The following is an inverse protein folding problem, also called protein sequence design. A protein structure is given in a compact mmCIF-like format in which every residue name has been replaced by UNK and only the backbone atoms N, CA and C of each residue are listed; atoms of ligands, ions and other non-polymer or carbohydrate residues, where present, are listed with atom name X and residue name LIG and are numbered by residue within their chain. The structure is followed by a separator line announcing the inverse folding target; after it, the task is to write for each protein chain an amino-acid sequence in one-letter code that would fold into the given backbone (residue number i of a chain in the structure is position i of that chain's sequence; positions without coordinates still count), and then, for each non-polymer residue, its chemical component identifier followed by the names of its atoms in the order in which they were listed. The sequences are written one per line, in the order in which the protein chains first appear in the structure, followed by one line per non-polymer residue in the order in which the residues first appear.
data_IF_620059217259
#
_entry.id   IF_620059217259
#
_cell.length_a   1.000
_cell.length_b   1.000
_cell.length_c   1.000
_cell.angle_alpha   90.00
_cell.angle_beta   90.00
_cell.angle_gamma   90.00
#
_symmetry.space_group_name_H-M   'P 1'
#
loop_
_entity.id
_entity.type
_entity.pdbx_description
1 polymer ?
#
# COMPACT_ATOMS: atom_id res chain seq x y z
N UNK A 1 12.87 16.73 6.76
CA UNK A 1 11.23 16.14 7.47
C UNK A 1 11.51 14.83 8.69
N UNK A 2 10.89 15.09 9.64
CA UNK A 2 11.52 14.65 10.88
C UNK A 2 11.00 13.40 10.85
N UNK A 3 12.64 12.35 11.36
CA UNK A 3 12.07 10.66 11.55
C UNK A 3 11.81 10.22 12.88
N UNK A 4 10.92 9.82 13.07
CA UNK A 4 11.13 9.29 14.22
C UNK A 4 11.00 7.62 14.47
N UNK A 5 11.90 6.77 15.15
CA UNK A 5 11.38 5.49 15.14
C UNK A 5 12.22 4.85 16.59
N UNK A 6 11.20 3.80 16.86
CA UNK A 6 11.68 3.14 17.96
C UNK A 6 11.62 1.53 17.50
N UNK A 7 12.34 0.46 18.00
CA UNK A 7 12.44 -0.58 18.32
C UNK A 7 12.98 -1.42 19.71
N UNK A 8 11.68 -2.04 20.20
CA UNK A 8 12.59 -2.75 21.44
C UNK A 8 12.48 -4.34 20.91
N UNK A 9 13.50 -4.68 21.54
CA UNK A 9 13.68 -6.20 21.30
C UNK A 9 13.81 -7.02 22.91
N UNK A 10 12.44 -7.96 23.19
CA UNK A 10 11.86 -8.35 24.50
C UNK A 10 12.71 -9.74 24.81
N UNK A 11 13.33 -9.76 26.07
CA UNK A 11 13.86 -11.02 26.83
C UNK A 11 13.14 -12.47 26.10
N UNK A 12 11.89 -12.11 26.14
CA UNK A 12 10.95 -13.61 25.57
C UNK A 12 11.06 -13.73 23.82
N UNK A 13 12.17 -12.91 23.19
CA UNK A 13 11.96 -13.40 21.63
C UNK A 13 11.02 -12.66 20.82
N UNK A 14 10.29 -11.65 21.50
CA UNK A 14 9.27 -10.30 21.26
C UNK A 14 9.93 -9.15 20.96
N UNK A 15 9.66 -8.86 19.91
CA UNK A 15 9.68 -7.18 18.95
C UNK A 15 8.47 -6.30 19.09
N UNK A 16 8.92 -5.06 19.44
CA UNK A 16 7.92 -4.12 18.80
C UNK A 16 8.88 -2.94 18.16
N UNK A 17 7.98 -2.54 17.26
CA UNK A 17 8.40 -1.34 15.77
C UNK A 17 7.24 -0.51 16.08
N UNK A 18 8.10 0.84 15.84
CA UNK A 18 7.51 1.78 15.37
C UNK A 18 8.08 3.25 14.65
N UNK A 19 7.08 3.59 13.37
CA UNK A 19 7.94 4.38 12.46
C UNK A 19 7.11 5.56 12.36
N UNK A 20 7.60 6.52 12.41
CA UNK A 20 6.77 8.15 12.41
C UNK A 20 7.49 8.54 11.13
N UNK A 21 7.14 9.12 9.74
CA UNK A 21 7.80 9.80 9.30
C UNK A 21 7.09 10.22 8.28
N UNK A 22 6.99 11.76 8.01
CA UNK A 22 5.81 12.80 7.22
C UNK A 22 4.62 12.29 7.77
N UNK A 23 3.41 11.89 7.27
CA UNK A 23 2.28 11.26 6.88
C UNK A 23 2.17 9.59 7.16
N UNK A 24 3.24 9.03 6.97
CA UNK A 24 3.25 7.41 7.29
C UNK A 24 3.81 7.13 8.79
N UNK A 25 2.03 6.56 9.33
CA UNK A 25 2.70 5.89 10.96
C UNK A 25 2.86 3.97 10.86
N UNK A 26 3.91 3.70 10.80
CA UNK A 26 3.61 2.60 10.68
C UNK A 26 4.08 1.67 12.09
N UNK A 27 3.87 0.65 12.16
CA UNK A 27 3.97 -0.21 13.63
C UNK A 27 4.47 -1.58 13.42
N UNK A 28 5.17 -2.73 14.11
CA UNK A 28 5.70 -4.07 13.73
C UNK A 28 5.62 -4.69 15.04
N UNK A 29 4.66 -5.43 15.44
CA UNK A 29 5.44 -6.97 16.65
C UNK A 29 5.18 -8.12 15.92
N UNK A 30 5.81 -8.70 16.56
CA UNK A 30 6.35 -10.09 16.51
C UNK A 30 7.10 -11.16 17.19
N UNK A 31 7.93 -11.89 15.99
CA UNK A 31 9.17 -12.69 16.91
C UNK A 31 10.95 -11.68 16.55
N UNK A 32 12.15 -11.90 16.94
CA UNK A 32 13.27 -11.73 16.66
C UNK A 32 14.14 -12.62 16.97
N UNK A 33 14.86 -12.81 16.49
CA UNK A 33 16.21 -14.01 16.63
C UNK A 33 17.41 -13.51 16.35
N UNK A 34 18.56 -13.82 16.85
CA UNK A 34 19.77 -13.39 16.18
C UNK A 34 20.80 -14.92 15.82
N UNK A 35 20.55 -14.74 14.93
CA UNK A 35 21.58 -15.37 14.18
C UNK A 35 22.81 -14.99 13.23
N UNK A 36 23.98 -15.68 12.54
CA UNK A 36 24.62 -15.31 12.03
C UNK A 36 25.22 -13.57 12.35
N UNK A 37 25.38 -13.52 13.36
CA UNK A 37 26.10 -11.60 13.82
C UNK A 37 25.05 -10.79 13.78
N UNK A 38 23.68 -11.01 12.94
CA UNK A 38 22.50 -9.93 12.68
C UNK A 38 21.60 -10.61 13.69
N UNK A 39 20.49 -9.67 13.64
CA UNK A 39 19.11 -9.73 14.09
C UNK A 39 17.98 -10.15 12.77
N UNK A 40 17.23 -10.88 13.10
CA UNK A 40 15.82 -10.84 12.34
C UNK A 40 14.99 -10.88 12.44
N UNK A 41 13.73 -10.16 12.39
CA UNK A 41 12.29 -9.68 12.54
C UNK A 41 11.84 -10.23 12.13
N UNK A 42 10.32 -10.96 12.13
CA UNK A 42 9.47 -11.62 11.74
C UNK A 42 8.09 -11.08 12.45
N UNK A 43 7.16 -10.43 11.34
CA UNK A 43 6.17 -10.22 11.98
C UNK A 43 5.01 -11.15 12.21
N UNK A 44 4.66 -11.28 13.30
CA UNK A 44 3.34 -12.37 13.67
C UNK A 44 2.15 -11.37 14.45
N UNK A 45 0.88 -11.69 14.24
CA UNK A 45 0.73 -12.78 12.91
C UNK A 45 0.75 -12.20 11.85
N UNK A 46 0.53 -12.91 11.04
CA UNK A 46 1.01 -12.04 9.64
C UNK A 46 -0.11 -11.09 8.90
N UNK A 47 0.85 -9.92 8.41
CA UNK A 47 0.05 -9.09 7.30
C UNK A 47 -0.46 -9.16 7.05
N UNK A 48 -2.00 -8.62 6.81
CA UNK A 48 -3.18 -9.00 5.70
C UNK A 48 -3.37 -7.07 5.36
N UNK A 49 -2.84 -6.82 3.68
CA UNK A 49 -2.61 -5.93 3.50
C UNK A 49 -3.95 -5.51 3.68
N UNK A 50 -4.40 -3.82 3.16
CA UNK A 50 -5.80 -3.40 2.77
C UNK A 50 -5.64 -3.44 1.62
N UNK A 51 -6.95 -3.67 0.93
CA UNK A 51 -7.18 -3.88 -0.40
C UNK A 51 -8.63 -3.49 -0.66
N UNK A 52 -8.72 -3.50 -2.18
CA UNK A 52 -10.19 -3.09 -2.32
C UNK A 52 -10.97 -4.28 -3.15
N UNK A 53 -12.07 -4.59 -2.14
CA UNK A 53 -13.10 -6.13 -3.21
C UNK A 53 -14.06 -5.24 -4.31
N UNK A 54 -14.16 -5.27 -5.21
CA UNK A 54 -15.11 -5.27 -6.00
C UNK A 54 -16.60 -6.33 -5.77
N UNK A 55 -17.64 -5.28 -5.28
CA UNK A 55 -18.96 -5.62 -4.81
C UNK A 55 -19.47 -5.98 -5.99
N UNK A 56 -19.42 -5.36 -7.36
CA UNK A 56 -20.12 -5.29 -8.24
C UNK A 56 -19.46 -4.44 -9.62
N UNK A 57 -19.82 -4.36 -10.69
CA UNK A 57 -19.49 -4.06 -11.95
C UNK A 57 -20.63 -4.08 -13.09
N UNK A 58 -21.22 -2.64 -13.33
CA UNK A 58 -22.28 -2.72 -14.24
C UNK A 58 -21.84 -2.39 -15.68
N UNK A 59 -21.98 -3.12 -16.38
CA UNK A 59 -21.66 -2.43 -17.78
C UNK A 59 -22.83 -1.09 -18.43
N UNK A 60 -22.05 0.00 -18.99
CA UNK A 60 -22.53 1.07 -19.60
C UNK A 60 -22.16 0.82 -20.73
N UNK A 61 -23.64 0.94 -22.06
CA UNK A 61 -22.84 1.36 -23.45
C UNK A 61 -22.10 2.32 -24.10
N UNK A 62 -22.04 3.32 -23.25
CA UNK A 62 -21.24 4.46 -23.78
C UNK A 62 -19.90 4.07 -22.91
N UNK A 63 -18.80 4.99 -23.25
CA UNK A 63 -17.65 4.46 -22.44
C UNK A 63 -17.63 5.96 -21.30
N UNK A 64 -17.18 5.36 -20.46
CA UNK A 64 -16.90 6.02 -19.23
C UNK A 64 -16.69 5.08 -17.84
N UNK A 65 -16.06 5.26 -17.40
CA UNK A 65 -15.76 5.05 -15.82
C UNK A 65 -16.04 5.58 -14.45
N UNK A 66 -16.76 4.69 -13.63
CA UNK A 66 -17.49 5.13 -12.38
C UNK A 66 -16.98 4.09 -11.20
N UNK A 67 -16.48 4.94 -10.45
CA UNK A 67 -16.35 4.07 -8.79
C UNK A 67 -16.98 4.72 -7.76
N UNK A 68 -17.68 4.12 -7.34
CA UNK A 68 -18.34 3.75 -6.16
C UNK A 68 -18.43 3.47 -4.64
N UNK A 69 -17.88 3.66 -3.69
CA UNK A 69 -17.01 3.12 -2.51
C UNK A 69 -18.50 3.01 -2.25
N UNK A 70 -18.68 1.41 -1.14
CA UNK A 70 -19.83 1.22 -0.74
C UNK A 70 -20.20 1.14 0.89
N UNK A 71 -18.40 1.54 0.89
CA UNK A 71 -18.37 2.23 2.95
C UNK A 71 -17.38 3.45 2.83
N UNK A 72 -18.46 4.52 2.19
CA UNK A 72 -17.35 5.50 1.84
C UNK A 72 -16.78 6.50 3.12
N UNK A 73 -17.61 5.92 4.31
CA UNK A 73 -17.25 6.73 5.84
C UNK A 73 -15.82 6.52 6.17
N UNK A 74 -15.32 5.39 5.53
CA UNK A 74 -14.00 4.78 6.33
C UNK A 74 -12.77 5.38 5.27
N UNK A 75 -13.57 6.09 4.20
CA UNK A 75 -12.47 6.78 3.20
C UNK A 75 -12.88 8.45 3.22
N UNK A 76 -13.61 8.93 4.32
CA UNK A 76 -14.00 10.15 4.30
C UNK A 76 -12.27 11.36 4.47
N UNK A 77 -12.29 12.07 3.75
CA UNK A 77 -11.30 12.89 3.07
C UNK A 77 -9.97 12.44 2.43
N UNK A 78 -10.49 11.16 2.49
CA UNK A 78 -9.09 10.73 1.36
C UNK A 78 -9.28 10.37 -0.03
N UNK A 79 -8.25 11.11 -0.78
CA UNK A 79 -8.09 11.01 -2.44
C UNK A 79 -7.73 9.34 -2.70
N UNK A 80 -8.65 9.34 -4.37
CA UNK A 80 -8.86 7.63 -4.35
C UNK A 80 -7.69 8.45 -5.80
N UNK A 81 -6.47 7.92 -5.48
CA UNK A 81 -6.40 7.93 -7.00
C UNK A 81 -6.55 6.15 -7.81
N UNK A 82 -6.58 6.50 -9.66
CA UNK A 82 -6.75 5.80 -9.92
C UNK A 82 -5.75 5.49 -11.37
N UNK A 83 -5.05 4.26 -11.53
CA UNK A 83 -4.15 4.20 -11.90
C UNK A 83 -4.57 3.32 -13.67
N UNK A 84 -4.81 4.12 -14.91
CA UNK A 84 -5.43 3.26 -15.86
C UNK A 84 -4.66 2.63 -16.51
N UNK A 85 -4.63 1.34 -16.94
CA UNK A 85 -4.03 0.21 -17.58
C UNK A 85 -4.33 0.46 -19.03
N UNK A 86 -3.71 0.63 -20.09
CA UNK A 86 -3.47 0.71 -21.68
C UNK A 86 -2.85 0.32 -22.24
N UNK A 87 -3.20 -0.83 -22.99
CA UNK A 87 -2.05 -1.99 -23.93
C UNK A 87 -1.71 -2.76 -22.75
N UNK A 88 -0.80 -4.08 -23.62
CA UNK A 88 -0.81 -5.53 -22.88
C UNK A 88 0.69 -5.77 -21.99
N UNK A 89 1.32 -4.34 -22.08
CA UNK A 89 2.53 -4.16 -21.73
C UNK A 89 2.68 -3.95 -20.14
N UNK A 90 3.43 -4.40 -19.29
CA UNK A 90 3.29 -4.12 -17.45
C UNK A 90 3.51 -2.53 -17.81
N UNK A 91 2.94 -1.95 -16.75
CA UNK A 91 3.50 -0.37 -16.17
C UNK A 91 4.74 -0.78 -15.65
N UNK A 92 5.79 0.36 -16.23
CA UNK A 92 7.30 0.32 -15.62
C UNK A 92 7.84 2.03 -15.93
N UNK A 93 8.86 2.42 -15.70
CA UNK A 93 9.00 3.69 -15.89
C UNK A 93 9.24 4.11 -17.24
N UNK A 94 9.84 3.15 -17.85
CA UNK A 94 9.28 3.77 -19.83
C UNK A 94 7.61 3.96 -20.18
N UNK A 95 6.97 3.15 -19.61
CA UNK A 95 5.42 2.36 -19.81
C UNK A 95 4.70 3.43 -18.49
N UNK A 96 4.54 4.45 -18.20
CA UNK A 96 3.73 4.25 -16.93
C UNK A 96 2.68 5.07 -16.72
N UNK A 97 1.36 4.22 -16.43
CA UNK A 97 0.42 4.22 -16.50
C UNK A 97 -0.08 5.71 -16.26
N UNK A 98 -1.47 5.53 -17.14
CA UNK A 98 -2.56 7.20 -16.86
C UNK A 98 -2.96 7.22 -15.56
N UNK A 99 -2.80 8.66 -14.90
CA UNK A 99 -3.57 8.71 -13.46
C UNK A 99 -4.32 9.26 -13.68
N UNK A 100 -5.50 8.96 -13.06
CA UNK A 100 -6.92 9.96 -12.73
C UNK A 100 -6.79 9.64 -11.39
N UNK A 101 -7.85 10.85 -10.51
CA UNK A 101 -8.33 10.89 -9.62
C UNK A 101 -9.62 10.28 -9.49
N UNK A 102 -10.07 10.16 -8.60
CA UNK A 102 -11.87 9.69 -8.79
C UNK A 102 -12.59 11.56 -8.27
N UNK A 103 -13.37 11.72 -9.32
CA UNK A 103 -14.95 12.41 -8.71
C UNK A 103 -15.51 12.38 -7.92
N UNK A 104 -15.75 13.52 -7.00
CA UNK A 104 -16.61 13.09 -6.15
C UNK A 104 -18.13 12.61 -6.45
N UNK A 105 -18.61 12.71 -7.89
CA UNK A 105 -19.71 12.09 -8.46
C UNK A 105 -19.52 10.66 -8.55
N UNK A 106 -17.97 9.93 -8.29
CA UNK A 106 -17.78 8.61 -8.86
C UNK A 106 -17.03 8.93 -10.02
N UNK A 107 -17.09 10.16 -10.98
CA UNK A 107 -16.28 9.77 -12.13
C UNK A 107 -14.79 9.56 -12.18
N UNK A 108 -14.62 9.07 -13.09
CA UNK A 108 -12.90 9.12 -13.33
C UNK A 108 -12.88 9.60 -14.88
N UNK A 109 -11.82 10.88 -14.94
CA UNK A 109 -11.61 11.02 -16.04
C UNK A 109 -10.77 10.16 -17.46
N UNK A 110 -10.87 9.59 -18.55
CA UNK A 110 -10.42 9.31 -18.90
C UNK A 110 -9.71 10.13 -20.46
N UNK A 111 -8.39 9.43 -20.54
CA UNK A 111 -7.53 10.42 -21.65
C UNK A 111 -8.29 9.98 -22.89
N UNK A 112 -8.15 11.11 -23.87
CA UNK A 112 -8.67 10.47 -25.10
C UNK A 112 -10.26 9.71 -25.22
N UNK A 113 -11.25 9.92 -24.30
CA UNK A 113 -12.31 9.00 -24.35
C UNK A 113 -11.94 7.78 -24.51
N UNK A 114 -11.20 7.12 -24.07
CA UNK A 114 -10.93 5.57 -24.16
C UNK A 114 -10.85 4.73 -23.01
N UNK A 115 -11.27 3.36 -23.21
CA UNK A 115 -11.38 2.52 -21.88
C UNK A 115 -9.97 1.61 -21.80
N UNK A 116 -9.47 2.00 -20.36
CA UNK A 116 -8.50 1.05 -20.11
C UNK A 116 -8.68 -0.48 -20.54
N UNK A 117 -8.02 -1.05 -20.13
CA UNK A 117 -8.09 -3.02 -20.68
C UNK A 117 -8.23 -3.09 -18.24
N UNK A 118 -7.44 -2.22 -17.26
CA UNK A 118 -7.70 -2.87 -16.04
C UNK A 118 -7.39 -1.07 -15.22
N UNK A 119 -7.87 -1.19 -14.67
CA UNK A 119 -7.20 -0.23 -13.40
C UNK A 119 -6.76 -0.89 -11.92
N UNK A 120 -6.13 -0.14 -11.63
CA UNK A 120 -5.20 -0.15 -9.86
C UNK A 120 -5.91 0.92 -9.13
N UNK A 121 -6.50 0.89 -8.04
CA UNK A 121 -7.13 1.40 -6.99
C UNK A 121 -6.34 1.82 -6.29
N UNK A 122 -5.79 3.34 -5.86
CA UNK A 122 -4.83 3.14 -4.68
C UNK A 122 -5.16 4.86 -3.67
N UNK A 123 -4.53 4.74 -2.67
CA UNK A 123 -4.32 5.62 -1.73
C UNK A 123 -3.18 6.39 -1.27
N UNK A 124 -2.63 6.86 -2.25
CA UNK A 124 -1.24 7.28 -1.84
C UNK A 124 -0.78 7.39 -0.65
N UNK A 125 -1.58 8.39 -0.13
CA UNK A 125 -0.93 9.05 1.67
C UNK A 125 -0.84 8.00 2.42
N UNK A 126 -1.67 7.07 2.16
CA UNK A 126 -1.28 6.09 3.47
C UNK A 126 -0.43 4.78 2.47
N UNK A 127 -0.01 5.20 1.18
CA UNK A 127 0.86 3.92 0.50
C UNK A 127 0.06 2.50 0.51
N UNK A 128 -1.18 2.51 -0.26
CA UNK A 128 -1.85 1.31 -0.48
C UNK A 128 -1.88 1.94 -1.94
N UNK A 129 -1.38 0.99 -2.87
CA UNK A 129 -1.45 0.18 -4.50
C UNK A 129 -1.90 -0.96 -4.11
N UNK A 130 -3.23 -1.11 -4.89
CA UNK A 130 -4.06 -2.72 -5.03
C UNK A 130 -3.60 -3.61 -6.09
N UNK A 131 -3.92 -4.47 -6.62
CA UNK A 131 -3.73 -5.26 -7.36
C UNK A 131 -4.87 -4.77 -8.58
N UNK A 132 -4.03 -5.10 -9.91
CA UNK A 132 -5.18 -4.82 -11.33
C UNK A 132 -6.74 -5.20 -11.01
N UNK A 133 -7.62 -4.27 -11.52
CA UNK A 133 -8.96 -4.89 -11.63
C UNK A 133 -9.37 -5.04 -13.34
N UNK A 134 -9.33 -6.23 -13.94
CA UNK A 134 -9.79 -5.95 -15.23
C UNK A 134 -11.24 -5.25 -15.46
N UNK A 135 -11.34 -4.31 -16.27
CA UNK A 135 -12.43 -4.34 -16.95
C UNK A 135 -12.62 -4.92 -18.24
N UNK A 136 -13.86 -5.73 -18.00
CA UNK A 136 -14.29 -7.23 -19.24
C UNK A 136 -15.43 -6.43 -20.06
N UNK A 137 -15.26 -6.47 -21.13
CA UNK A 137 -16.29 -6.29 -22.21
C UNK A 137 -15.99 -4.39 -22.84
N UNK A 138 -17.50 -4.27 -24.02
CA UNK A 138 -17.27 -3.17 -24.71
C UNK A 138 -17.71 -2.15 -23.75
N UNK A 139 -17.35 -0.82 -23.98
CA UNK A 139 -18.23 0.22 -23.55
C UNK A 139 -17.61 0.68 -22.05
N UNK A 140 -18.63 1.40 -21.26
CA UNK A 140 -18.49 1.94 -20.25
C UNK A 140 -18.41 0.65 -18.99
N UNK A 141 -17.86 1.14 -17.52
CA UNK A 141 -18.25 0.37 -16.55
C UNK A 141 -18.74 1.32 -14.83
N UNK A 142 -19.65 0.91 -14.34
CA UNK A 142 -20.29 1.37 -12.89
C UNK A 142 -19.10 0.65 -12.07
N UNK A 143 -18.10 0.62 -11.19
CA UNK A 143 -17.81 -0.04 -10.50
C UNK A 143 -18.32 0.08 -8.84
N UNK A 144 -18.67 -0.96 -8.34
CA UNK A 144 -18.77 -0.45 -6.94
C UNK A 144 -18.11 -1.28 -5.85
N UNK A 145 -16.97 -0.91 -5.21
CA UNK A 145 -15.94 -1.42 -4.30
C UNK A 145 -16.16 -1.33 -2.94
N UNK A 146 -15.77 -2.17 -2.20
CA UNK A 146 -15.61 -1.74 -0.79
C UNK A 146 -14.03 -1.98 -0.22
N UNK A 147 -13.31 -1.03 0.10
CA UNK A 147 -12.05 -0.68 0.92
C UNK A 147 -12.15 -1.60 2.11
N UNK A 148 -11.12 -3.01 2.34
CA UNK A 148 -10.76 -3.11 3.31
C UNK A 148 -9.90 -2.43 3.71
N UNK A 149 -9.42 -2.14 4.77
CA UNK A 149 -8.16 -1.77 5.42
C UNK A 149 -7.54 -2.39 6.64
N UNK A 150 -7.62 -3.65 6.53
CA UNK A 150 -7.07 -4.85 7.35
C UNK A 150 -6.13 -4.14 8.14
N UNK A 151 -4.83 -4.78 8.10
CA UNK A 151 -3.73 -3.95 8.78
C UNK A 151 -2.92 -2.86 8.20
N UNK A 152 -3.68 -1.75 8.11
CA UNK A 152 -3.54 -0.46 7.27
C UNK A 152 -1.92 -0.17 8.31
N UNK A 153 -1.12 0.53 8.21
CA UNK A 153 -0.16 0.70 8.78
C UNK A 153 0.83 0.06 10.00
N UNK A 154 0.51 -1.57 8.96
CA UNK A 154 1.33 -2.68 9.85
C UNK A 154 2.73 -2.75 8.61
N UNK A 155 3.72 -2.82 9.29
CA UNK A 155 5.18 -3.19 8.20
C UNK A 155 4.54 -5.32 8.20
N UNK A 156 4.92 -5.39 7.37
CA UNK A 156 5.28 -7.15 6.83
C UNK A 156 6.99 -7.50 7.33
N UNK A 157 7.34 -7.84 8.17
CA UNK A 157 9.01 -8.01 8.21
C UNK A 157 9.17 -9.61 8.20
N UNK A 158 9.47 -10.02 6.99
CA UNK A 158 9.47 -11.20 7.12
C UNK A 158 10.91 -11.81 6.88
N UNK A 159 11.32 -12.53 8.26
CA UNK A 159 13.00 -12.67 8.67
C UNK A 159 13.76 -10.73 7.55
N UNK A 160 13.32 -9.71 8.25
CA UNK A 160 14.12 -8.47 8.06
C UNK A 160 15.46 -8.57 9.07
N UNK A 161 16.75 -8.57 7.82
CA UNK A 161 17.99 -8.16 8.56
C UNK A 161 18.14 -7.35 9.00
N UNK A 162 18.70 -6.97 10.36
CA UNK A 162 19.51 -5.68 11.05
C UNK A 162 21.27 -6.43 11.52
N UNK A 163 21.66 -5.08 10.60
CA UNK A 163 23.44 -5.52 11.00
C UNK A 163 23.59 -4.64 12.21
N UNK A 164 24.73 -5.35 12.74
CA UNK A 164 25.24 -4.88 14.49
C UNK A 164 26.36 -3.50 13.52
N UNK A 165 26.41 -2.41 14.13
CA UNK A 165 27.32 -1.59 13.54
C UNK A 165 27.43 -0.82 14.68
N UNK A 166 29.09 -0.73 15.21
CA UNK A 166 29.21 0.20 16.40
C UNK A 166 28.15 0.17 17.38
N UNK A 167 27.58 -0.80 17.37
CA UNK A 167 27.04 -1.36 19.05
C UNK A 167 25.65 -0.64 18.55
N UNK A 168 25.24 -0.46 17.21
CA UNK A 168 24.01 0.08 17.45
C UNK A 168 23.14 -1.01 16.41
N UNK A 169 21.82 -1.47 15.98
CA UNK A 169 21.04 -2.00 14.95
C UNK A 169 21.14 -1.20 14.13
N UNK A 170 21.37 -1.82 12.78
CA UNK A 170 20.63 -0.68 11.84
C UNK A 170 19.87 -1.75 11.04
N UNK A 171 18.74 -0.67 10.56
CA UNK A 171 17.82 -1.53 9.96
C UNK A 171 17.93 -0.85 8.24
N UNK A 172 17.74 -1.55 7.17
CA UNK A 172 17.64 -0.39 5.92
C UNK A 172 15.74 -0.83 5.30
N UNK A 173 15.57 -0.12 5.09
CA UNK A 173 14.54 0.20 4.78
C UNK A 173 14.13 0.78 3.18
N UNK A 174 14.82 0.02 2.04
CA UNK A 174 14.58 0.50 0.47
C UNK A 174 13.48 1.32 0.17
N UNK A 175 12.05 0.35 0.43
CA UNK A 175 11.05 0.80 0.49
C UNK A 175 10.39 2.42 0.81
N UNK A 176 10.83 2.79 1.48
CA UNK A 176 11.18 3.86 2.18
C UNK A 176 12.64 5.07 1.88
N UNK A 177 13.41 4.24 1.48
CA UNK A 177 14.68 5.17 1.37
C UNK A 177 15.26 5.66 2.58
N UNK A 178 14.87 4.60 3.61
CA UNK A 178 15.42 4.88 5.00
C UNK A 178 16.50 3.95 5.23
N UNK A 179 17.75 4.40 6.32
CA UNK A 179 18.86 3.10 7.26
C UNK A 179 18.34 4.11 8.32
N UNK A 180 17.80 3.13 9.32
CA UNK A 180 17.30 3.38 10.60
C UNK A 180 18.50 2.67 11.72
N UNK A 181 19.01 3.90 12.53
CA UNK A 181 19.62 3.23 13.97
C UNK A 181 19.25 3.06 15.19
N UNK A 182 19.28 2.02 15.48
CA UNK A 182 18.91 1.48 17.03
C UNK A 182 20.09 1.28 18.04
N UNK A 183 20.27 2.55 19.20
CA UNK A 183 21.00 2.33 20.15
C UNK A 183 20.29 1.55 21.11
N UNK A 184 21.37 1.12 22.58
CA UNK A 184 20.60 0.72 23.42
C UNK A 184 20.76 1.60 24.41
N UNK A 185 19.66 1.90 24.65
CA UNK A 185 19.35 2.94 25.79
C UNK A 185 19.43 2.76 27.17
#
# INVERSE_FOLDING_TARGET
MEVGAALALLPDGHFRYELAYGALDESARGTWEFKEGAVYLTTVPAVVPPHFAVVSDKPDPHVGLWITLSNATVMEGLVQTVYLLYGDAPPSNENPPAVADVAPDGHVPLPGNRMPHAIILAIPIVSVIDKPIPLNGPGGHHLTVRFEPNDIGRADFRALRLDIQDGALVMTRPDLELQLHFKKR
#
